data_IF_564864907069
#
_entry.id   IF_564864907069
#
_cell.length_a   1.000
_cell.length_b   1.000
_cell.length_c   1.000
_cell.angle_alpha   90.00
_cell.angle_beta   90.00
_cell.angle_gamma   90.00
#
_symmetry.space_group_name_H-M   'P 1'
#
loop_
_entity.id
_entity.type
_entity.pdbx_description
1 polymer ?
#
# COMPACT_ATOMS: atom_id res chain seq x y z
N UNK A 1 10.21 3.83 -8.30
CA UNK A 1 10.74 3.35 -6.38
C UNK A 1 12.38 3.95 -7.19
N UNK A 2 13.16 4.27 -6.43
CA UNK A 2 14.51 4.87 -6.67
C UNK A 2 15.74 3.57 -6.64
N UNK A 3 15.89 3.46 -8.28
CA UNK A 3 16.89 2.60 -8.75
C UNK A 3 18.23 2.25 -8.10
N UNK A 4 19.10 3.34 -7.21
CA UNK A 4 20.12 3.48 -6.68
C UNK A 4 19.93 2.92 -4.87
N UNK A 5 19.33 3.94 -4.50
CA UNK A 5 19.25 3.62 -2.71
C UNK A 5 18.17 2.56 -2.14
N UNK A 6 17.08 2.44 -3.19
CA UNK A 6 16.07 1.73 -2.20
C UNK A 6 16.06 0.28 -2.33
N UNK A 7 14.98 -0.27 -1.06
CA UNK A 7 14.85 -1.60 -0.99
C UNK A 7 13.60 -1.82 -0.41
N UNK A 8 13.16 -2.85 -0.57
CA UNK A 8 12.38 -3.29 -0.09
C UNK A 8 12.15 -4.06 1.04
N UNK A 9 11.42 -4.61 2.20
CA UNK A 9 11.15 -5.57 2.59
C UNK A 9 10.15 -5.61 3.73
N UNK A 10 9.63 -6.60 3.93
CA UNK A 10 8.53 -7.24 4.95
C UNK A 10 8.73 -8.15 5.85
N UNK A 11 9.89 -7.61 7.26
CA UNK A 11 10.73 -8.39 7.97
C UNK A 11 9.63 -8.81 9.15
N UNK A 12 8.66 -9.74 8.57
CA UNK A 12 7.35 -10.15 9.42
C UNK A 12 7.99 -11.49 10.42
N UNK A 13 8.47 -12.63 9.64
CA UNK A 13 8.90 -13.81 10.29
C UNK A 13 10.59 -13.32 11.26
N UNK A 14 11.02 -12.36 11.00
CA UNK A 14 12.10 -11.88 11.72
C UNK A 14 11.60 -11.13 13.21
N UNK A 15 10.34 -10.84 13.08
CA UNK A 15 10.02 -9.98 14.31
C UNK A 15 9.16 -10.50 15.22
N UNK A 16 8.94 -11.47 14.51
CA UNK A 16 7.73 -12.87 15.08
C UNK A 16 6.22 -11.61 14.86
N UNK A 17 6.09 -10.91 13.60
CA UNK A 17 4.38 -10.14 14.08
C UNK A 17 3.83 -11.03 12.93
N UNK A 18 2.64 -11.60 13.35
CA UNK A 18 1.91 -11.60 12.42
C UNK A 18 0.15 -10.93 13.09
N UNK A 19 -0.90 -10.79 11.48
CA UNK A 19 -2.17 -10.69 12.13
C UNK A 19 -2.69 -11.41 11.16
N UNK A 20 -4.37 -11.69 11.22
CA UNK A 20 -5.21 -12.41 10.26
C UNK A 20 -5.08 -11.80 8.91
N UNK A 21 -5.00 -11.94 8.01
CA UNK A 21 -5.11 -11.34 6.85
C UNK A 21 -3.46 -10.87 5.94
N UNK A 22 -2.46 -10.25 7.08
CA UNK A 22 -1.27 -10.38 6.32
C UNK A 22 -0.65 -10.77 5.02
N UNK A 23 -0.87 -12.19 4.84
CA UNK A 23 -0.92 -12.09 3.65
C UNK A 23 -1.53 -11.95 2.33
N UNK A 24 -2.92 -11.76 2.00
CA UNK A 24 -4.08 -11.23 1.76
C UNK A 24 -3.39 -10.22 0.27
N UNK A 25 -2.63 -9.51 1.03
CA UNK A 25 -1.94 -7.89 0.27
C UNK A 25 -0.68 -8.99 -0.65
N UNK A 26 0.20 -9.49 -0.14
CA UNK A 26 0.85 -10.43 -0.92
C UNK A 26 0.36 -11.18 -2.44
N UNK A 27 -0.20 -11.86 -1.79
CA UNK A 27 -1.22 -12.90 -2.71
C UNK A 27 -1.74 -12.16 -3.87
N UNK A 28 -2.32 -11.25 -3.35
CA UNK A 28 -3.39 -10.29 -4.48
C UNK A 28 -2.18 -9.31 -5.43
N UNK A 29 -1.19 -8.71 -4.99
CA UNK A 29 -0.75 -8.37 -5.89
C UNK A 29 0.54 -9.23 -6.72
N UNK A 30 1.58 -9.67 -5.93
CA UNK A 30 2.60 -10.87 -6.87
C UNK A 30 2.34 -12.39 -6.84
N UNK A 31 3.11 -12.66 -7.74
CA UNK A 31 3.11 -14.37 -8.07
C UNK A 31 3.58 -15.30 -6.93
N UNK A 32 2.70 -16.38 -6.56
CA UNK A 32 3.33 -16.79 -5.57
C UNK A 32 4.09 -17.40 -5.00
N UNK A 33 5.24 -17.15 -6.20
CA UNK A 33 7.15 -17.65 -6.05
C UNK A 33 7.64 -16.36 -4.97
N UNK A 34 7.58 -15.16 -5.70
CA UNK A 34 7.26 -13.79 -5.32
C UNK A 34 7.01 -13.33 -3.73
N UNK A 35 5.88 -13.90 -3.39
CA UNK A 35 5.13 -13.99 -2.23
C UNK A 35 5.72 -15.06 -1.33
N UNK A 36 5.95 -15.98 -1.61
CA UNK A 36 6.72 -16.88 -0.60
C UNK A 36 8.06 -16.31 -0.03
N UNK A 37 8.93 -15.65 -1.23
CA UNK A 37 10.20 -15.50 -0.83
C UNK A 37 9.94 -13.82 0.18
N UNK A 38 8.80 -13.05 -0.18
CA UNK A 38 8.51 -11.84 0.56
C UNK A 38 8.26 -12.44 2.20
N UNK A 39 7.24 -13.18 2.37
CA UNK A 39 6.99 -13.39 3.37
C UNK A 39 7.39 -14.54 4.70
N UNK A 40 8.59 -15.83 4.11
CA UNK A 40 8.83 -16.81 4.75
C UNK A 40 10.34 -16.37 4.88
N UNK A 41 11.03 -15.59 3.86
CA UNK A 41 12.06 -15.68 3.80
C UNK A 41 13.02 -14.14 4.33
N UNK A 42 11.70 -13.31 4.76
CA UNK A 42 12.08 -12.08 4.69
C UNK A 42 12.67 -10.84 4.15
N UNK A 43 12.95 -11.17 2.65
CA UNK A 43 13.83 -10.95 1.56
C UNK A 43 14.00 -9.59 1.45
N UNK A 44 14.93 -9.09 1.32
CA UNK A 44 15.24 -7.44 1.14
C UNK A 44 15.55 -7.64 -0.28
N UNK A 45 14.49 -7.13 -1.04
CA UNK A 45 14.85 -6.14 -2.52
C UNK A 45 15.26 -5.08 -3.08
N UNK A 46 16.33 -5.19 -4.37
CA UNK A 46 16.57 -3.97 -4.43
C UNK A 46 15.52 -3.42 -5.27
N UNK A 47 15.94 -2.01 -5.71
CA UNK A 47 14.65 -1.79 -6.36
C UNK A 47 14.62 -1.81 -8.19
N UNK A 48 15.90 -2.44 -8.80
CA UNK A 48 15.66 -3.22 -9.58
C UNK A 48 14.98 -4.61 -9.60
N UNK A 49 15.59 -5.87 -8.85
CA UNK A 49 14.83 -6.99 -8.27
C UNK A 49 13.16 -6.82 -8.02
N UNK A 50 12.59 -5.53 -7.46
CA UNK A 50 11.85 -5.24 -6.56
C UNK A 50 10.53 -5.11 -8.32
N UNK A 51 11.10 -4.38 -9.20
CA UNK A 51 10.86 -3.80 -10.95
C UNK A 51 10.54 -5.52 -11.16
N UNK A 52 11.02 -6.24 -11.41
CA UNK A 52 11.33 -7.95 -12.05
C UNK A 52 10.70 -8.44 -11.26
N UNK A 53 10.15 -8.88 -9.97
CA UNK A 53 9.12 -9.37 -8.90
C UNK A 53 7.81 -8.54 -8.84
N UNK A 54 7.38 -7.55 -9.52
CA UNK A 54 6.50 -7.14 -9.97
C UNK A 54 5.72 -6.33 -8.72
N UNK A 55 7.09 -6.15 -7.57
CA UNK A 55 6.29 -5.44 -6.29
C UNK A 55 6.29 -3.82 -6.58
N UNK A 56 7.05 -3.13 -7.11
CA UNK A 56 6.82 -1.48 -7.82
C UNK A 56 6.27 -1.50 -9.45
N UNK A 57 5.94 -0.54 -9.60
CA UNK A 57 5.22 -0.27 -11.27
C UNK A 57 6.09 -0.25 -12.16
N UNK A 58 7.46 0.63 -11.77
CA UNK A 58 8.12 1.42 -11.71
C UNK A 58 9.37 1.65 -11.23
N UNK A 59 10.90 2.11 -11.61
CA UNK A 59 12.13 2.13 -11.25
C UNK A 59 12.57 3.35 -11.88
N UNK A 60 13.06 4.36 -11.45
CA UNK A 60 13.44 5.85 -12.05
C UNK A 60 14.83 6.10 -11.37
N UNK A 61 16.23 6.97 -11.87
CA UNK A 61 16.97 7.94 -10.99
C UNK A 61 16.08 8.35 -10.07
N UNK A 62 16.78 8.97 -8.59
CA UNK A 62 16.70 9.77 -7.89
C UNK A 62 16.11 11.06 -8.21
N UNK A 63 16.74 11.58 -9.53
CA UNK A 63 16.46 12.95 -9.78
C UNK A 63 14.50 13.28 -10.78
N UNK A 64 15.02 12.22 -11.05
CA UNK A 64 13.57 11.68 -11.89
C UNK A 64 12.03 10.76 -11.51
N UNK A 65 12.45 10.12 -10.44
CA UNK A 65 11.38 9.64 -9.53
C UNK A 65 10.11 10.69 -9.28
N UNK A 66 9.98 11.39 -9.20
CA UNK A 66 8.77 12.68 -8.73
C UNK A 66 8.32 12.93 -10.78
N UNK A 67 9.33 13.50 -11.60
CA UNK A 67 8.77 13.29 -13.03
C UNK A 67 8.00 11.72 -13.55
N UNK A 68 8.69 10.71 -13.02
CA UNK A 68 8.18 9.53 -13.40
C UNK A 68 6.53 9.27 -12.31
N UNK A 69 6.48 9.55 -11.33
CA UNK A 69 5.08 9.63 -10.48
C UNK A 69 4.24 10.43 -11.03
N UNK A 70 4.34 11.52 -11.26
CA UNK A 70 3.73 12.36 -12.31
C UNK A 70 3.10 11.63 -13.82
N UNK A 71 3.89 10.67 -14.17
CA UNK A 71 3.29 10.25 -15.44
C UNK A 71 2.58 9.29 -15.29
N UNK A 72 2.96 8.58 -14.19
CA UNK A 72 2.37 7.50 -13.94
C UNK A 72 0.50 8.36 -12.97
N UNK A 73 0.21 8.92 -12.89
CA UNK A 73 -0.44 9.69 -11.88
C UNK A 73 -1.52 10.05 -12.98
N UNK A 74 -0.78 10.97 -14.17
CA UNK A 74 -1.43 11.57 -15.43
C UNK A 74 -2.06 10.12 -15.99
N UNK A 75 -1.33 9.05 -16.44
CA UNK A 75 -1.85 7.89 -17.12
C UNK A 75 -3.32 7.42 -16.56
N UNK A 76 -3.57 7.41 -14.93
CA UNK A 76 -4.74 7.06 -14.41
C UNK A 76 -5.81 8.20 -14.14
N UNK A 77 -5.37 9.26 -14.24
CA UNK A 77 -5.91 10.45 -13.74
C UNK A 77 -7.57 10.48 -14.47
N UNK A 78 -7.42 10.28 -15.89
CA UNK A 78 -8.61 10.26 -16.83
C UNK A 78 -9.50 9.34 -16.61
N UNK A 79 -9.11 8.20 -15.97
CA UNK A 79 -9.63 6.98 -15.52
C UNK A 79 -10.32 6.99 -14.13
N UNK A 80 -9.81 7.67 -13.21
CA UNK A 80 -10.31 8.00 -11.98
C UNK A 80 -11.78 8.73 -12.09
N UNK A 81 -11.79 9.58 -12.80
CA UNK A 81 -12.95 10.58 -12.88
C UNK A 81 -14.03 9.45 -13.31
N UNK A 82 -14.38 7.99 -14.20
CA UNK A 82 -15.37 7.23 -13.86
C UNK A 82 -15.89 6.43 -12.57
N UNK A 83 -16.72 6.84 -12.00
CA UNK A 83 -17.02 5.97 -10.98
C UNK A 83 -16.89 5.01 -10.67
N UNK A 84 -17.02 4.19 -11.82
CA UNK A 84 -16.46 2.51 -11.79
C UNK A 84 -15.25 2.43 -11.49
N UNK A 85 -14.28 2.92 -11.59
CA UNK A 85 -12.87 2.52 -11.15
C UNK A 85 -12.61 1.99 -9.89
N UNK A 86 -12.96 2.69 -8.98
CA UNK A 86 -12.95 2.48 -7.61
C UNK A 86 -13.97 1.33 -7.12
N UNK A 87 -14.66 1.33 -7.78
CA UNK A 87 -15.67 -0.13 -7.66
C UNK A 87 -14.50 -1.81 -8.15
N UNK A 88 -13.92 -1.39 -9.37
CA UNK A 88 -13.59 -2.22 -10.06
C UNK A 88 -12.17 -2.79 -9.16
N UNK A 89 -11.55 -1.58 -8.96
CA UNK A 89 -9.97 -1.88 -7.94
C UNK A 89 -10.47 -2.43 -6.73
N UNK A 90 -11.97 -2.57 -5.99
CA UNK A 90 -12.09 -3.04 -4.98
C UNK A 90 -12.26 -4.54 -5.19
N UNK A 91 -13.11 -4.90 -6.25
CA UNK A 91 -13.24 -5.85 -7.18
C UNK A 91 -11.76 -7.22 -6.97
N UNK A 92 -10.90 -6.45 -7.61
CA UNK A 92 -9.39 -6.58 -7.52
C UNK A 92 -8.76 -7.32 -6.34
N UNK A 93 -9.33 -6.74 -5.55
CA UNK A 93 -8.30 -6.65 -4.15
C UNK A 93 -9.22 -7.22 -3.51
N UNK A 94 -10.90 -7.94 -3.59
CA UNK A 94 -11.98 -7.81 -2.76
C UNK A 94 -11.74 -8.95 -1.08
N UNK A 95 -10.98 -9.42 -1.19
CA UNK A 95 -10.67 -11.00 -0.55
C UNK A 95 -9.61 -9.83 0.70
N UNK A 96 -8.22 -8.93 -0.16
CA UNK A 96 -7.47 -8.66 0.48
C UNK A 96 -8.16 -7.16 1.53
N UNK A 97 -9.13 -6.72 0.72
CA UNK A 97 -9.74 -5.29 1.65
C UNK A 97 -10.38 -5.84 2.56
N UNK A 98 -10.98 -6.77 2.54
CA UNK A 98 -11.92 -7.36 3.40
C UNK A 98 -11.32 -7.62 4.87
N UNK A 99 -10.09 -8.49 4.93
CA UNK A 99 -9.27 -8.93 5.77
C UNK A 99 -8.19 -7.72 6.60
N UNK A 100 -8.16 -7.06 5.95
CA UNK A 100 -7.33 -5.67 6.32
C UNK A 100 -8.76 -4.70 7.04
N UNK A 101 -9.59 -4.80 6.43
CA UNK A 101 -10.76 -3.95 7.04
C UNK A 101 -10.71 -4.33 8.55
N UNK A 102 -10.83 -5.47 8.76
CA UNK A 102 -11.29 -6.11 10.08
C UNK A 102 -9.61 -6.02 11.35
N UNK A 103 -8.65 -5.81 10.85
CA UNK A 103 -7.43 -5.52 11.55
C UNK A 103 -7.05 -4.18 11.74
N UNK A 104 -7.86 -3.15 10.69
CA UNK A 104 -7.85 -1.60 10.78
C UNK A 104 -8.20 -1.11 12.30
N UNK A 105 -7.67 -0.10 12.90
CA UNK A 105 -7.99 0.34 14.12
C UNK A 105 -8.81 1.23 14.24
N UNK A 106 -9.66 1.85 13.49
CA UNK A 106 -11.00 2.11 12.79
C UNK A 106 -11.86 1.32 13.69
N UNK A 107 -11.68 -0.11 12.82
CA UNK A 107 -12.78 -1.21 13.19
C UNK A 107 -12.38 -2.00 14.39
N UNK A 108 -11.63 -1.65 15.24
CA UNK A 108 -11.15 -2.10 16.72
C UNK A 108 -11.29 -3.37 17.13
N UNK A 109 -10.74 -4.46 16.79
CA UNK A 109 -10.53 -5.54 18.05
C UNK A 109 -8.58 -5.67 17.33
N UNK A 110 -8.57 -6.24 19.06
CA UNK A 110 -7.09 -6.84 19.17
C UNK A 110 -6.63 -8.15 18.98
N UNK A 111 -6.39 -7.96 17.25
CA UNK A 111 -6.51 -9.48 16.81
C UNK A 111 -4.78 -10.19 16.61
N UNK A 112 -4.01 -9.03 16.82
CA UNK A 112 -2.21 -9.64 16.65
C UNK A 112 -2.10 -10.68 18.30
N UNK A 113 -0.88 -10.87 18.12
CA UNK A 113 -0.58 -11.92 19.38
C UNK A 113 0.66 -10.60 19.58
N UNK A 114 1.15 -10.56 20.81
CA UNK A 114 2.07 -9.98 21.41
C UNK A 114 3.44 -9.82 20.36
N UNK A 115 4.22 -8.94 19.90
CA UNK A 115 5.70 -9.25 19.65
C UNK A 115 6.31 -9.37 20.95
N UNK A 116 7.20 -10.37 20.56
CA UNK A 116 8.15 -10.79 21.56
C UNK A 116 9.26 -9.78 21.62
N UNK A 117 9.52 -9.30 20.86
CA UNK A 117 10.49 -8.29 21.34
C UNK A 117 10.01 -6.87 22.07
N UNK A 118 10.55 -6.24 22.73
CA UNK A 118 10.01 -5.23 23.94
C UNK A 118 10.18 -4.40 23.16
N UNK A 119 9.02 -3.74 22.47
CA UNK A 119 8.66 -2.65 21.71
C UNK A 119 7.96 -1.66 22.89
N UNK A 120 9.07 -0.64 22.61
CA UNK A 120 8.95 0.43 23.52
C UNK A 120 7.65 1.02 22.36
N UNK A 121 6.55 1.33 22.67
CA UNK A 121 5.70 1.81 22.30
C UNK A 121 5.99 2.28 21.17
N UNK A 122 5.64 2.45 19.94
CA UNK A 122 5.12 2.89 18.68
C UNK A 122 3.85 2.71 18.28
N UNK A 123 2.75 2.85 19.17
CA UNK A 123 1.58 2.45 18.33
C UNK A 123 0.88 4.00 17.76
N UNK A 124 0.30 3.96 16.50
CA UNK A 124 -0.64 4.56 15.74
C UNK A 124 0.14 5.95 15.12
N UNK A 125 1.19 6.50 15.53
CA UNK A 125 1.83 7.32 14.92
C UNK A 125 2.80 7.03 13.31
N UNK A 126 3.15 5.88 13.11
CA UNK A 126 3.80 5.27 11.94
C UNK A 126 2.87 5.04 10.64
N UNK A 127 1.96 4.57 10.79
CA UNK A 127 0.76 4.48 10.03
C UNK A 127 -0.17 5.35 9.40
N UNK A 128 -0.52 6.40 9.99
CA UNK A 128 -0.67 7.91 10.26
C UNK A 128 0.05 8.63 8.53
N UNK A 129 1.12 8.30 8.07
CA UNK A 129 1.72 8.96 7.25
C UNK A 129 1.76 7.92 6.07
N UNK A 130 1.52 6.64 5.99
CA UNK A 130 1.11 5.57 4.50
C UNK A 130 -0.36 5.84 4.19
N UNK A 131 -1.47 5.95 4.77
CA UNK A 131 -2.58 6.52 4.50
C UNK A 131 -2.67 7.61 4.18
N UNK A 132 -2.36 8.58 4.05
CA UNK A 132 -2.57 10.16 3.97
C UNK A 132 -2.61 10.21 2.54
N UNK A 133 -1.90 9.66 1.39
CA UNK A 133 -1.83 9.48 0.23
C UNK A 133 -2.96 9.19 -0.19
N UNK A 134 -3.94 8.51 0.12
CA UNK A 134 -5.37 8.50 -0.70
C UNK A 134 -6.20 9.42 0.16
N UNK A 135 -6.33 10.36 -0.28
CA UNK A 135 -7.30 11.08 0.75
C UNK A 135 -8.40 10.70 -0.76
N UNK A 136 -9.49 11.10 -0.59
CA UNK A 136 -10.96 11.27 -1.71
C UNK A 136 -11.09 13.01 -1.94
N UNK A 137 -11.06 13.48 -3.41
CA UNK A 137 -11.30 14.13 -3.88
C UNK A 137 -12.17 14.64 -3.43
N UNK A 138 -12.69 15.82 -2.83
CA UNK A 138 -13.47 17.01 -2.69
C UNK A 138 -14.43 16.96 -4.28
N UNK A 139 -15.36 16.33 -4.36
CA UNK A 139 -16.80 17.11 -5.09
C UNK A 139 -17.57 17.72 -4.41
N UNK A 140 -17.11 18.71 -4.20
CA UNK A 140 -18.33 20.00 -3.91
C UNK A 140 -17.56 21.14 -4.06
N UNK A 141 -17.87 21.96 -5.19
CA UNK A 141 -18.18 23.23 -5.19
C UNK A 141 -19.07 23.72 -6.13
N UNK A 142 -20.69 23.51 -5.10
CA UNK A 142 -21.82 24.11 -5.71
C UNK A 142 -21.38 25.36 -5.52
N UNK A 143 -21.17 26.55 -6.39
CA UNK A 143 -21.40 27.96 -6.18
C UNK A 143 -22.59 28.03 -6.47
N UNK A 144 -23.34 28.76 -5.19
CA UNK A 144 -24.83 29.14 -5.25
C UNK A 144 -24.28 30.72 -4.72
N UNK A 145 -24.32 31.31 -5.81
CA UNK A 145 -23.87 32.95 -5.44
C UNK A 145 -25.55 33.43 -4.78
N UNK A 146 -25.71 34.41 -4.03
CA UNK A 146 -26.26 35.40 -3.89
C UNK A 146 -26.96 36.65 -4.85
N UNK A 147 -27.76 36.32 -5.30
CA UNK A 147 -28.37 37.63 -6.00
C UNK A 147 -29.62 37.02 -6.62
N UNK A 148 -31.01 38.50 -6.48
CA UNK A 148 -32.15 38.68 -6.84
C UNK A 148 -33.23 38.16 -6.10
#
# INVERSE_FOLDING_TARGET
MNSERSFFQMPLINIGLHFDGIGALPKAKLVPKVARKLLLEAHKFTGKEAFEDGIVDAVAPPAEIFNAAMQYAKKWQSKSKADVYGVLRGELVGEALVKLKGVSYVHSKLISRRPKVKLEILPAIYMKNIFRTVSPLPSETICLNDTA
#
